data_IF_455545085316
#
_entry.id   IF_455545085316
#
_cell.length_a   1.000
_cell.length_b   1.000
_cell.length_c   1.000
_cell.angle_alpha   90.00
_cell.angle_beta   90.00
_cell.angle_gamma   90.00
#
_symmetry.space_group_name_H-M   'P 1'
#
loop_
_entity.id
_entity.type
_entity.pdbx_description
1 polymer ?
#
# COMPACT_ATOMS: atom_id res chain seq x y z
N UNK A 1 -26.32 -0.69 6.19
CA UNK A 1 -25.15 -1.21 7.24
C UNK A 1 -23.73 -0.98 6.62
N UNK A 2 -23.52 -1.08 5.62
CA UNK A 2 -22.01 -0.73 5.24
C UNK A 2 -21.36 0.86 5.52
N UNK A 3 -22.69 1.87 5.32
CA UNK A 3 -22.01 3.15 5.42
C UNK A 3 -21.02 3.98 7.37
N UNK A 4 -21.36 3.06 7.86
CA UNK A 4 -20.58 2.89 9.34
C UNK A 4 -19.47 2.00 9.34
N UNK A 5 -18.99 1.62 8.51
CA UNK A 5 -17.47 0.35 8.12
C UNK A 5 -16.41 1.12 8.40
N UNK A 6 -15.24 1.28 8.94
CA UNK A 6 -14.21 1.83 8.83
C UNK A 6 -13.64 1.53 7.55
N UNK A 7 -14.24 1.51 6.62
CA UNK A 7 -13.97 1.01 5.06
C UNK A 7 -14.36 2.77 4.67
N UNK A 8 -15.69 3.38 5.25
CA UNK A 8 -16.45 3.93 4.71
C UNK A 8 -16.37 5.51 5.63
N UNK A 9 -15.84 5.19 6.97
CA UNK A 9 -16.09 6.01 7.98
C UNK A 9 -14.60 6.04 8.86
N UNK A 10 -14.49 6.88 9.69
CA UNK A 10 -13.22 6.80 10.55
C UNK A 10 -14.04 6.44 12.17
N UNK A 11 -13.55 6.28 12.89
CA UNK A 11 -13.47 6.21 14.71
C UNK A 11 -14.49 7.32 14.81
N UNK A 12 -14.73 8.21 14.67
CA UNK A 12 -15.74 9.47 14.74
C UNK A 12 -16.96 9.75 14.28
N UNK A 13 -16.95 8.79 13.12
CA UNK A 13 -17.92 8.72 11.83
C UNK A 13 -17.57 9.71 10.38
N UNK A 14 -16.28 10.32 10.49
CA UNK A 14 -16.00 11.15 9.67
C UNK A 14 -16.11 10.25 8.18
N UNK A 15 -16.32 10.59 7.03
CA UNK A 15 -15.76 10.15 5.53
C UNK A 15 -14.42 10.02 5.43
N UNK A 16 -14.05 8.23 5.36
CA UNK A 16 -12.63 8.29 5.18
C UNK A 16 -11.88 9.09 4.14
N UNK A 17 -13.53 9.45 2.92
CA UNK A 17 -12.41 9.86 1.50
C UNK A 17 -11.64 11.10 2.32
N UNK A 18 -12.43 12.44 3.13
CA UNK A 18 -12.11 13.46 3.19
C UNK A 18 -11.13 13.57 4.85
N UNK A 19 -10.42 12.41 5.15
CA UNK A 19 -9.39 12.29 5.87
C UNK A 19 -8.27 12.47 4.57
N UNK A 20 -8.39 12.65 4.12
CA UNK A 20 -6.86 12.59 2.67
C UNK A 20 -6.97 13.38 1.94
N UNK A 21 -5.68 14.15 1.84
CA UNK A 21 -5.48 15.72 0.68
C UNK A 21 -6.14 14.97 -0.04
N UNK A 22 -6.79 15.97 -1.27
CA UNK A 22 -6.74 16.23 -2.83
C UNK A 22 -6.22 15.22 -3.42
N UNK A 23 -4.93 16.01 -3.61
CA UNK A 23 -3.70 15.17 -4.42
C UNK A 23 -2.99 14.50 -3.05
N UNK A 24 -3.12 13.27 -3.24
CA UNK A 24 -1.92 11.73 -2.50
C UNK A 24 -1.88 10.75 -2.91
N UNK A 25 -0.77 10.14 -2.54
CA UNK A 25 -0.28 8.57 -3.07
C UNK A 25 -0.74 8.17 -1.85
N UNK A 26 -1.18 6.70 -2.16
CA UNK A 26 -1.56 5.77 -1.17
C UNK A 26 -0.50 4.84 -1.66
N UNK A 27 0.32 3.97 -0.57
CA UNK A 27 1.03 2.78 -0.52
C UNK A 27 0.22 2.01 0.35
N UNK A 28 -0.25 0.92 -0.25
CA UNK A 28 -1.37 0.09 1.17
C UNK A 28 -0.48 -1.53 0.92
N UNK A 29 0.00 -2.19 1.95
CA UNK A 29 0.04 -3.14 2.11
C UNK A 29 -0.86 -4.55 2.12
N UNK A 30 -0.74 -5.23 1.36
CA UNK A 30 -1.85 -6.45 1.21
C UNK A 30 -1.01 -7.98 1.06
N UNK A 31 -1.44 -8.69 1.71
CA UNK A 31 -1.09 -10.25 1.65
C UNK A 31 -1.76 -10.65 0.20
N UNK A 32 -1.26 -11.73 -0.26
CA UNK A 32 -1.69 -12.47 -1.72
C UNK A 32 -2.60 -12.89 -1.87
N UNK A 33 -3.75 -13.68 -0.58
CA UNK A 33 -5.00 -13.62 -0.03
C UNK A 33 -6.27 -12.20 0.08
N UNK A 34 -5.63 -11.30 0.08
CA UNK A 34 -6.01 -10.09 0.61
C UNK A 34 -6.10 -8.91 -0.35
N UNK A 35 -5.75 -9.20 -1.42
CA UNK A 35 -6.08 -8.37 -2.85
C UNK A 35 -7.03 -8.01 -3.16
N UNK A 36 -8.49 -8.60 -2.92
CA UNK A 36 -9.45 -8.16 -3.40
C UNK A 36 -10.09 -7.40 -2.54
N UNK A 37 -9.74 -7.29 -1.04
CA UNK A 37 -10.71 -6.66 -0.35
C UNK A 37 -9.49 -4.91 0.01
N UNK A 38 -7.86 -5.68 -0.38
CA UNK A 38 -7.20 -4.25 -0.30
C UNK A 38 -7.25 -2.79 -1.86
N UNK A 39 -7.88 -3.62 -3.45
CA UNK A 39 -8.77 -3.13 -4.18
C UNK A 39 -9.73 -2.16 -3.70
N UNK A 40 -10.60 -3.43 -3.07
CA UNK A 40 -11.79 -2.30 -2.15
C UNK A 40 -11.40 -1.12 -1.65
N UNK A 41 -10.47 -1.31 -0.39
CA UNK A 41 -9.96 -0.26 0.09
C UNK A 41 -9.59 0.94 -0.64
N UNK A 42 -9.12 0.52 -1.47
CA UNK A 42 -8.62 2.02 -2.46
C UNK A 42 -9.31 2.92 -3.14
N UNK A 43 -10.26 2.40 -3.52
CA UNK A 43 -11.26 2.20 -4.59
C UNK A 43 -12.18 3.16 -3.20
N UNK A 44 -12.54 2.26 -2.55
CA UNK A 44 -13.71 3.37 -1.48
C UNK A 44 -13.19 4.33 -0.91
N UNK A 45 -11.53 4.55 -0.12
CA UNK A 45 -10.90 5.61 0.19
C UNK A 45 -10.88 6.77 -1.06
N UNK A 46 -11.12 6.39 -2.32
CA UNK A 46 -11.43 7.76 -3.45
C UNK A 46 -9.97 7.62 -3.82
N UNK A 47 -9.19 6.67 -4.15
CA UNK A 47 -7.92 6.38 -4.77
C UNK A 47 -7.93 5.37 -6.06
N UNK A 48 -7.65 5.88 -7.06
CA UNK A 48 -7.41 4.78 -8.44
C UNK A 48 -6.05 4.33 -8.07
N UNK A 49 -6.70 2.82 -8.59
CA UNK A 49 -5.31 2.52 -8.13
C UNK A 49 -4.31 2.43 -9.59
N UNK A 50 -3.01 2.53 -9.48
CA UNK A 50 -2.04 2.53 -10.92
C UNK A 50 -1.40 1.57 -10.94
N UNK A 51 -0.54 0.87 -9.76
CA UNK A 51 0.96 -0.12 -10.22
C UNK A 51 0.63 -0.93 -8.72
N UNK A 52 1.67 -1.51 -8.54
CA UNK A 52 2.21 -2.29 -7.54
C UNK A 52 4.24 -2.83 -7.13
N UNK A 53 4.32 -3.07 -6.32
CA UNK A 53 5.50 -3.54 -6.05
C UNK A 53 5.39 -4.64 -4.94
N UNK A 54 6.37 -5.85 -4.89
CA UNK A 54 6.36 -7.15 -4.23
C UNK A 54 7.19 -7.05 -3.43
N UNK A 55 7.84 -7.42 -1.98
CA UNK A 55 8.42 -7.82 -1.29
C UNK A 55 8.40 -9.11 -1.37
N UNK A 56 9.82 -9.65 -1.99
CA UNK A 56 10.01 -11.18 -1.38
C UNK A 56 10.71 -11.34 -0.33
N UNK A 57 10.09 -11.98 0.40
CA UNK A 57 10.59 -12.39 1.93
C UNK A 57 11.86 -13.63 1.97
N UNK A 58 13.35 -13.46 2.78
CA UNK A 58 14.21 -14.78 2.30
C UNK A 58 13.35 -16.43 2.79
N UNK A 59 12.54 -16.41 3.95
CA UNK A 59 11.56 -17.36 4.07
C UNK A 59 10.19 -17.44 3.65
N UNK A 60 9.88 -18.45 2.91
CA UNK A 60 8.17 -18.75 2.72
C UNK A 60 7.56 -19.18 4.54
N UNK A 61 6.61 -18.18 4.37
CA UNK A 61 5.36 -18.24 5.76
C UNK A 61 4.40 -19.36 5.63
N UNK A 62 3.32 -19.47 5.75
CA UNK A 62 2.31 -20.13 5.79
C UNK A 62 1.31 -20.43 4.40
N UNK A 63 0.33 -20.73 4.18
CA UNK A 63 -0.43 -20.87 3.23
C UNK A 63 -0.89 -22.52 2.39
N UNK A 64 -2.33 -22.26 2.00
CA UNK A 64 -3.07 -23.37 1.50
C UNK A 64 -2.81 -23.88 0.31
N UNK A 65 -2.44 -22.88 -0.95
CA UNK A 65 -2.01 -23.67 -2.23
C UNK A 65 -0.77 -23.21 -2.23
N UNK A 66 -0.22 -21.99 -2.21
CA UNK A 66 0.88 -21.52 -2.19
C UNK A 66 1.92 -21.75 -0.78
N UNK A 67 2.95 -21.77 -0.43
CA UNK A 67 3.73 -20.82 0.65
C UNK A 67 3.84 -19.83 0.66
N UNK A 68 3.53 -18.95 1.25
CA UNK A 68 3.54 -17.29 1.15
C UNK A 68 4.89 -16.68 1.64
N UNK A 69 5.68 -16.54 0.38
CA UNK A 69 7.05 -15.98 0.38
C UNK A 69 7.32 -14.69 -0.16
N UNK A 70 5.83 -13.74 0.06
CA UNK A 70 5.81 -12.29 -0.62
C UNK A 70 4.68 -12.03 -0.29
N UNK A 71 4.66 -10.31 -0.15
CA UNK A 71 3.63 -9.49 0.64
C UNK A 71 3.39 -8.23 -0.92
N UNK A 72 2.55 -7.76 -1.58
CA UNK A 72 2.38 -6.69 -2.01
C UNK A 72 2.40 -5.28 -1.41
N UNK A 73 2.69 -4.64 -2.22
CA UNK A 73 2.55 -3.27 -1.81
C UNK A 73 1.56 -2.52 -3.55
N UNK A 74 0.72 -1.81 -2.95
CA UNK A 74 -0.03 -1.44 -4.33
C UNK A 74 0.27 0.31 -3.75
N UNK A 75 0.39 0.47 -5.26
CA UNK A 75 0.13 2.36 -5.51
C UNK A 75 -0.85 2.46 -5.75
N UNK A 76 -1.68 3.67 -5.39
CA UNK A 76 -2.81 4.21 -5.44
C UNK A 76 -2.68 5.90 -5.80
N UNK A 77 -3.52 6.71 -6.81
CA UNK A 77 -3.81 8.16 -6.61
C UNK A 77 -5.19 8.59 -5.97
N UNK A 78 -5.16 9.79 -5.77
CA UNK A 78 -5.81 10.72 -5.59
C UNK A 78 -5.43 11.76 -6.42
N UNK A 79 -6.36 12.42 -6.89
CA UNK A 79 -5.90 14.07 -7.54
C UNK A 79 -5.04 13.56 -8.56
N UNK A 80 -4.90 15.06 -9.13
CA UNK A 80 -3.47 15.34 -9.78
C UNK A 80 -1.90 15.28 -9.38
N UNK A 81 -1.59 14.28 -8.98
CA UNK A 81 -0.03 13.68 -8.02
C UNK A 81 0.58 13.16 -9.35
N UNK A 82 1.89 13.92 -9.95
CA UNK A 82 2.58 13.11 -10.76
C UNK A 82 3.46 12.27 -10.34
N UNK A 83 3.49 11.09 -11.67
CA UNK A 83 4.47 9.76 -10.84
C UNK A 83 5.72 10.56 -10.37
N UNK A 84 6.38 9.90 -9.53
CA UNK A 84 7.63 10.16 -8.98
C UNK A 84 8.83 10.26 -10.13
N UNK A 85 10.08 11.22 -9.83
CA UNK A 85 11.24 11.87 -10.65
C UNK A 85 11.64 10.16 -11.56
N UNK A 86 12.43 10.46 -12.40
CA UNK A 86 12.80 8.89 -13.29
C UNK A 86 13.79 8.29 -12.23
N UNK A 87 14.83 9.17 -11.28
CA UNK A 87 15.86 8.96 -10.78
C UNK A 87 15.72 8.51 -9.39
N UNK A 88 14.38 8.58 -8.76
CA UNK A 88 13.82 8.21 -7.90
C UNK A 88 13.22 6.64 -7.56
N UNK A 89 12.69 6.56 -8.93
CA UNK A 89 12.05 4.89 -9.65
C UNK A 89 12.91 4.07 -8.89
N UNK A 90 12.49 2.48 -9.02
CA UNK A 90 13.11 1.61 -8.23
C UNK A 90 12.20 0.15 -8.81
N UNK A 91 13.60 -1.06 -8.72
CA UNK A 91 12.50 -2.20 -9.01
C UNK A 91 11.02 -2.71 -8.31
N UNK A 92 10.25 -3.18 -8.47
CA UNK A 92 8.96 -3.68 -8.26
C UNK A 92 9.16 -4.80 -7.91
N UNK A 93 10.44 -5.61 -7.61
CA UNK A 93 10.98 -6.67 -7.21
C UNK A 93 12.12 -6.40 -5.68
N UNK A 94 11.55 -6.14 -4.69
CA UNK A 94 12.32 -5.68 -3.25
C UNK A 94 12.29 -7.27 -2.56
N UNK A 95 13.78 -7.35 -2.71
CA UNK A 95 14.23 -8.37 -1.48
C UNK A 95 14.56 -8.02 -0.22
N UNK A 96 14.13 -8.29 0.81
CA UNK A 96 14.42 -8.08 2.46
C UNK A 96 13.83 -9.03 3.03
N UNK A 97 14.73 -9.36 4.45
CA UNK A 97 14.75 -10.73 5.26
C UNK A 97 13.72 -10.18 6.26
N UNK A 98 12.72 -10.89 6.28
CA UNK A 98 11.44 -10.95 7.43
C UNK A 98 12.78 -10.91 8.55
N UNK A 99 12.07 -9.84 9.47
CA UNK A 99 12.06 -9.91 10.88
C UNK A 99 11.54 -9.73 11.79
N UNK A 100 10.59 -9.00 12.73
CA UNK A 100 9.81 -9.76 13.54
C UNK A 100 8.42 -9.61 12.88
N UNK A 101 7.27 -9.93 13.47
CA UNK A 101 5.96 -10.29 12.67
C UNK A 101 5.91 -9.09 12.56
N UNK A 102 5.09 -9.10 11.68
CA UNK A 102 3.99 -7.68 10.69
C UNK A 102 5.20 -6.37 10.56
N UNK A 103 6.44 -6.71 11.39
CA UNK A 103 7.66 -5.14 10.37
C UNK A 103 7.56 -5.41 9.15
N UNK A 104 7.59 -4.79 8.26
CA UNK A 104 8.11 -4.14 7.19
C UNK A 104 9.13 -3.43 7.02
N UNK A 105 9.94 -4.08 5.57
CA UNK A 105 11.52 -3.38 5.57
C UNK A 105 11.44 -1.51 5.36
N UNK A 106 12.47 -1.39 6.23
CA UNK A 106 12.80 0.15 6.52
C UNK A 106 13.37 0.66 5.44
N UNK A 107 13.18 -0.30 4.03
CA UNK A 107 14.46 0.48 3.15
C UNK A 107 12.91 0.83 2.16
N UNK A 108 11.67 0.48 1.92
CA UNK A 108 10.95 1.00 1.67
C UNK A 108 10.45 2.15 2.03
N UNK A 109 10.07 2.34 2.92
CA UNK A 109 9.93 3.71 3.55
C UNK A 109 10.80 4.87 3.32
N UNK A 110 12.29 4.07 3.16
CA UNK A 110 13.17 5.18 2.61
C UNK A 110 13.20 5.76 0.95
N UNK A 111 12.36 4.50 0.25
CA UNK A 111 12.13 4.43 -1.21
C UNK A 111 11.12 5.63 -1.31
N UNK A 112 9.90 5.29 -0.72
CA UNK A 112 9.03 6.10 -1.05
C UNK A 112 9.37 7.40 -0.21
N UNK A 113 10.11 7.72 0.39
CA UNK A 113 10.57 9.00 0.85
C UNK A 113 11.45 9.63 0.18
N UNK A 114 12.06 8.67 -0.79
CA UNK A 114 13.04 9.42 -2.04
C UNK A 114 12.33 10.01 -3.01
N UNK A 115 11.01 9.05 -3.61
CA UNK A 115 10.27 9.53 -4.25
C UNK A 115 9.05 10.66 -4.27
N UNK A 116 9.04 10.93 -3.09
CA UNK A 116 8.33 11.96 -2.65
C UNK A 116 8.15 12.42 -1.32
N UNK A 117 9.58 13.45 -1.23
CA UNK A 117 10.24 14.03 -0.29
C UNK A 117 9.64 15.37 0.84
N UNK A 118 8.88 15.55 -0.17
CA UNK A 118 7.51 16.85 0.54
C UNK A 118 6.37 16.15 1.05
N UNK A 119 6.03 14.80 0.74
CA UNK A 119 4.96 14.11 1.32
C UNK A 119 4.60 14.23 3.00
N UNK A 120 3.90 14.78 3.48
CA UNK A 120 2.99 15.06 4.92
C UNK A 120 1.94 13.61 5.11
#
# INVERSE_FOLDING_TARGET
YWQNSPLYRDGNGTPVQEIFADNAVLFLWATPPKIREALQVIETWGFEYRTGAVWVKDKFGMGYHFREQHELLFVAKKGDIPAPPPKTRRSSVITAARTNHSKKPKEIYKIIQKMYPCGR
#
